data_IF_669576700863
#
_entry.id   IF_669576700863
#
_cell.length_a   1.000
_cell.length_b   1.000
_cell.length_c   1.000
_cell.angle_alpha   90.00
_cell.angle_beta   90.00
_cell.angle_gamma   90.00
#
_symmetry.space_group_name_H-M   'P 1'
#
loop_
_entity.id
_entity.type
_entity.pdbx_description
1 polymer ?
#
# COMPACT_ATOMS: atom_id res chain seq x y z
N UNK A 1 -4.86 -22.22 14.62
CA UNK A 1 -5.49 -21.17 14.49
C UNK A 1 -5.57 -20.91 12.97
N UNK A 2 -7.45 -21.09 12.89
CA UNK A 2 -7.59 -20.67 11.41
C UNK A 2 -6.95 -19.32 11.01
N UNK A 3 -7.10 -18.96 10.10
CA UNK A 3 -6.35 -17.33 9.63
C UNK A 3 -7.68 -16.62 9.49
N UNK A 4 -8.37 -15.98 9.99
CA UNK A 4 -9.25 -14.96 9.79
C UNK A 4 -9.61 -14.55 8.04
N UNK A 5 -9.94 -15.05 7.07
CA UNK A 5 -10.17 -14.83 5.87
C UNK A 5 -10.37 -13.52 5.79
N UNK A 6 -9.33 -12.73 5.31
CA UNK A 6 -9.49 -10.81 5.70
C UNK A 6 -10.81 -10.78 4.32
N UNK A 7 -11.69 -10.34 4.60
CA UNK A 7 -12.37 -9.78 3.63
C UNK A 7 -11.51 -8.39 3.04
N UNK A 8 -11.93 -8.30 1.70
CA UNK A 8 -11.15 -7.20 0.54
C UNK A 8 -11.89 -6.39 0.12
N UNK A 9 -13.24 -6.99 0.05
CA UNK A 9 -14.23 -6.13 -0.18
C UNK A 9 -15.52 -6.25 0.09
N UNK A 10 -16.73 -5.95 0.68
CA UNK A 10 -17.28 -6.08 0.48
C UNK A 10 -18.89 -5.70 -0.55
N UNK A 11 -19.63 -6.68 -0.59
CA UNK A 11 -20.52 -6.23 -1.75
C UNK A 11 -21.32 -6.88 -1.05
N UNK A 12 -22.58 -5.81 -1.67
CA UNK A 12 -24.10 -6.00 -0.97
C UNK A 12 -25.14 -5.08 -1.89
N UNK A 13 -26.27 -5.86 -1.88
CA UNK A 13 -27.39 -5.88 -2.67
C UNK A 13 -27.89 -4.48 -1.92
N UNK A 14 -28.34 -3.49 -2.39
CA UNK A 14 -29.38 -2.72 -1.80
C UNK A 14 -30.66 -2.48 -2.44
N UNK A 15 -31.56 -2.29 -1.51
CA UNK A 15 -33.16 -2.56 -2.01
C UNK A 15 -33.96 -1.27 -1.21
N UNK A 16 -34.60 -0.73 -1.88
CA UNK A 16 -34.76 0.97 -1.15
C UNK A 16 -36.20 0.92 0.21
N UNK A 17 -36.24 -0.72 0.12
CA UNK A 17 -37.11 -0.53 1.54
C UNK A 17 -36.48 -0.77 2.93
N UNK A 18 -35.04 -1.08 3.03
CA UNK A 18 -34.18 -1.15 4.04
C UNK A 18 -33.49 0.06 4.28
N UNK A 19 -34.46 0.27 5.42
CA UNK A 19 -33.70 1.76 5.95
C UNK A 19 -32.65 1.20 6.40
N UNK A 20 -32.25 0.27 7.24
CA UNK A 20 -30.90 -0.56 7.94
C UNK A 20 -29.62 0.03 7.31
N UNK A 21 -30.02 -0.61 5.85
CA UNK A 21 -28.76 -0.86 4.94
C UNK A 21 -28.45 0.62 4.41
N UNK A 22 -29.50 1.34 4.27
CA UNK A 22 -29.09 2.98 4.15
C UNK A 22 -28.26 3.34 5.12
N UNK A 23 -28.55 3.05 6.32
CA UNK A 23 -28.09 4.21 7.54
C UNK A 23 -26.48 3.08 7.60
N UNK A 24 -26.05 1.94 7.37
CA UNK A 24 -24.96 1.55 7.39
C UNK A 24 -23.90 1.87 6.16
N UNK A 25 -24.44 2.01 4.83
CA UNK A 25 -23.78 2.77 3.90
C UNK A 25 -23.42 3.81 4.14
N UNK A 26 -24.30 5.13 4.96
CA UNK A 26 -24.01 6.20 5.25
C UNK A 26 -22.95 6.21 6.11
N UNK A 27 -23.12 5.32 7.44
CA UNK A 27 -21.92 5.23 8.41
C UNK A 27 -21.12 4.92 7.97
N UNK A 28 -20.98 4.21 7.18
CA UNK A 28 -19.44 3.51 6.57
C UNK A 28 -18.24 4.07 5.66
N UNK A 29 -19.40 5.62 4.92
CA UNK A 29 -18.17 6.20 4.11
C UNK A 29 -17.61 5.77 2.80
N UNK A 30 -17.95 4.69 2.20
CA UNK A 30 -17.50 3.78 1.55
C UNK A 30 -16.42 2.93 1.99
N UNK A 31 -16.70 2.79 3.33
CA UNK A 31 -15.91 1.52 3.62
C UNK A 31 -16.75 0.79 4.73
N UNK A 32 -16.55 -0.23 5.22
CA UNK A 32 -17.07 -0.98 5.84
C UNK A 32 -17.48 -0.83 7.11
N UNK A 33 -18.44 -0.24 8.34
CA UNK A 33 -18.52 0.28 9.24
C UNK A 33 -17.95 -0.57 10.29
N UNK A 34 -18.36 -1.97 10.03
CA UNK A 34 -17.70 -3.69 11.12
C UNK A 34 -16.56 -3.51 11.05
N UNK A 35 -15.66 -3.25 10.06
CA UNK A 35 -14.19 -3.28 9.61
C UNK A 35 -13.56 -2.05 8.49
N UNK A 36 -12.86 -1.02 9.89
CA UNK A 36 -12.84 0.34 8.94
C UNK A 36 -11.68 0.00 8.12
N UNK A 37 -11.62 -0.07 6.82
CA UNK A 37 -10.69 -0.03 5.54
C UNK A 37 -11.26 -0.83 4.54
N UNK A 38 -11.98 -1.10 4.16
CA UNK A 38 -12.32 -2.38 3.77
C UNK A 38 -13.22 -1.75 2.67
N UNK A 39 -13.26 -1.56 1.05
CA UNK A 39 -14.21 -0.87 0.51
C UNK A 39 -15.54 -1.62 0.28
N UNK A 40 -16.25 -0.93 -0.49
CA UNK A 40 -17.80 -1.49 -0.57
C UNK A 40 -18.41 -1.17 -1.87
N UNK A 41 -19.09 -2.50 -2.34
CA UNK A 41 -19.62 -2.21 -3.90
C UNK A 41 -20.91 -2.43 -3.43
N UNK A 42 -22.12 -1.38 -3.91
CA UNK A 42 -23.13 -1.57 -3.99
C UNK A 42 -24.33 -1.77 -5.20
N UNK A 43 -24.60 -3.06 -4.83
CA UNK A 43 -25.78 -3.53 -6.39
C UNK A 43 -26.64 -2.73 -6.08
N UNK A 44 -27.96 -2.28 -7.16
CA UNK A 44 -28.40 -1.29 -6.96
C UNK A 44 -29.57 -1.04 -8.05
N UNK A 45 -30.63 -1.89 -7.98
CA UNK A 45 -32.14 -1.92 -9.41
C UNK A 45 -31.55 0.06 -9.74
N UNK A 46 -32.24 -0.28 -11.29
CA UNK A 46 -32.05 0.92 -12.28
C UNK A 46 -32.84 2.00 -11.64
N UNK A 47 -34.07 1.59 -11.08
CA UNK A 47 -35.09 2.92 -10.75
C UNK A 47 -34.91 3.39 -9.21
N UNK A 48 -33.61 2.55 -8.51
CA UNK A 48 -33.16 3.24 -7.35
C UNK A 48 -31.69 3.99 -7.61
N UNK A 49 -31.14 4.04 -8.51
CA UNK A 49 -29.78 4.48 -8.69
C UNK A 49 -29.35 5.91 -8.03
N UNK A 50 -30.93 6.72 -8.16
CA UNK A 50 -30.12 8.57 -7.77
C UNK A 50 -30.47 8.62 -6.32
N UNK A 51 -31.17 7.76 -5.28
CA UNK A 51 -30.79 7.34 -3.74
C UNK A 51 -29.39 7.20 -3.42
N UNK A 52 -29.19 6.41 -3.80
CA UNK A 52 -27.65 6.41 -3.49
C UNK A 52 -26.57 6.84 -4.04
N UNK A 53 -27.05 7.60 -5.42
CA UNK A 53 -25.43 8.71 -5.26
C UNK A 53 -25.46 9.72 -4.59
N UNK A 54 -25.91 9.84 -3.58
CA UNK A 54 -25.82 10.65 -2.48
C UNK A 54 -24.67 10.52 -1.51
N UNK A 55 -24.41 8.89 -1.22
CA UNK A 55 -23.38 8.11 -0.48
C UNK A 55 -22.10 8.66 -1.00
N UNK A 56 -21.48 9.58 -0.42
CA UNK A 56 -19.99 9.84 -1.00
C UNK A 56 -19.01 8.45 -0.41
N UNK A 57 -17.99 8.04 -1.39
CA UNK A 57 -17.30 6.65 -1.32
C UNK A 57 -17.41 5.37 -1.44
N UNK A 58 -18.99 5.06 -2.02
CA UNK A 58 -19.66 3.51 -2.60
C UNK A 58 -19.76 3.64 -3.61
N UNK A 59 -18.64 3.06 -3.92
CA UNK A 59 -18.78 2.68 -5.42
C UNK A 59 -20.23 1.86 -5.82
N UNK A 60 -20.78 2.03 -7.01
CA UNK A 60 -22.08 1.50 -7.66
C UNK A 60 -22.23 0.71 -8.43
N UNK A 61 -22.77 -0.44 -8.34
CA UNK A 61 -23.24 -1.08 -9.52
C UNK A 61 -24.74 -1.18 -10.59
N UNK A 62 -25.17 -0.73 -11.11
CA UNK A 62 -26.70 -1.21 -11.82
C UNK A 62 -26.74 -2.76 -11.93
N UNK A 63 -27.97 -3.19 -11.50
CA UNK A 63 -28.81 -4.27 -11.96
C UNK A 63 -29.78 -4.68 -12.52
N UNK A 64 -29.82 -5.45 -13.87
CA UNK A 64 -28.71 -6.16 -13.83
C UNK A 64 -27.25 -5.71 -14.13
N UNK A 65 -26.58 -6.64 -14.15
CA UNK A 65 -25.08 -5.74 -14.45
C UNK A 65 -24.48 -7.05 -15.28
N UNK A 66 -22.93 -6.76 -15.64
CA UNK A 66 -22.04 -7.58 -16.99
C UNK A 66 -21.35 -8.11 -15.91
N UNK A 67 -20.64 -9.05 -15.91
CA UNK A 67 -19.39 -9.44 -15.34
C UNK A 67 -18.24 -8.44 -15.30
N UNK A 68 -17.97 -7.80 -16.54
CA UNK A 68 -17.25 -6.75 -16.81
C UNK A 68 -17.36 -5.21 -15.62
N UNK A 69 -18.83 -4.90 -15.75
CA UNK A 69 -19.18 -3.38 -14.93
C UNK A 69 -19.24 -3.93 -13.14
N UNK A 70 -18.89 -5.06 -13.06
CA UNK A 70 -18.87 -5.63 -11.23
C UNK A 70 -17.58 -5.56 -11.23
N UNK A 71 -16.76 -6.31 -12.17
CA UNK A 71 -15.29 -6.20 -11.92
C UNK A 71 -14.57 -5.14 -11.95
N UNK A 72 -15.01 -3.82 -13.19
CA UNK A 72 -14.39 -3.24 -12.72
C UNK A 72 -15.14 -1.43 -11.60
N UNK A 73 -16.10 -2.35 -11.03
CA UNK A 73 -16.15 -1.44 -9.58
C UNK A 73 -15.57 -1.73 -8.85
N UNK A 74 -15.41 -3.36 -8.27
CA UNK A 74 -14.73 -3.95 -7.53
C UNK A 74 -12.82 -3.40 -7.49
N UNK A 75 -12.50 -3.37 -8.59
CA UNK A 75 -11.28 -2.93 -9.44
C UNK A 75 -10.83 -1.45 -8.63
N UNK A 76 -12.08 -0.41 -8.99
CA UNK A 76 -12.18 0.62 -8.60
C UNK A 76 -12.24 1.20 -6.93
N UNK A 77 -13.12 0.43 -6.48
CA UNK A 77 -13.48 0.28 -4.93
C UNK A 77 -11.82 -0.12 -4.44
N UNK A 78 -11.46 -1.14 -5.15
CA UNK A 78 -10.34 -1.83 -4.13
C UNK A 78 -9.06 -1.17 -4.75
N UNK A 79 -8.83 0.34 -5.62
CA UNK A 79 -7.45 0.72 -5.77
C UNK A 79 -6.35 0.59 -4.60
N UNK A 80 -5.05 0.10 -4.95
CA UNK A 80 -4.94 -0.11 -4.50
C UNK A 80 -3.56 0.60 -3.89
N UNK A 81 -3.91 1.96 -3.89
CA UNK A 81 -3.31 3.58 -3.89
C UNK A 81 -4.78 4.17 -2.42
N UNK A 82 -5.68 3.94 -3.20
CA UNK A 82 -6.49 4.61 -2.20
C UNK A 82 -7.02 3.62 -1.07
N UNK A 83 -6.41 2.39 -1.06
CA UNK A 83 -6.45 1.28 0.40
C UNK A 83 -5.19 1.37 1.07
N UNK A 84 -4.50 2.02 0.75
CA UNK A 84 -2.84 2.29 1.58
C UNK A 84 -3.30 2.74 3.06
N UNK A 85 -3.31 1.95 3.94
CA UNK A 85 -3.03 3.05 5.14
C UNK A 85 -2.03 4.13 5.54
N UNK A 86 -1.16 3.95 4.81
CA UNK A 86 0.26 5.13 5.18
C UNK A 86 0.84 5.47 3.67
N UNK A 87 1.04 6.95 3.17
CA UNK A 87 1.69 7.59 2.51
C UNK A 87 3.41 7.23 2.42
N UNK A 88 3.23 7.03 0.86
CA UNK A 88 4.65 6.17 0.46
C UNK A 88 5.23 7.73 0.15
N UNK A 89 6.73 8.17 0.50
CA UNK A 89 7.41 9.15 -0.13
C UNK A 89 8.75 8.75 -1.25
N UNK A 90 8.73 9.03 -1.76
CA UNK A 90 9.75 9.32 -2.47
C UNK A 90 10.83 10.21 -2.62
N UNK A 91 11.98 9.62 -1.89
CA UNK A 91 13.09 10.73 -0.90
C UNK A 91 14.55 10.41 -2.00
N UNK A 92 14.67 11.51 -2.82
CA UNK A 92 16.50 11.18 -3.54
C UNK A 92 17.22 11.42 -2.50
N UNK A 93 18.19 10.55 -2.54
CA UNK A 93 19.38 9.93 -2.57
C UNK A 93 19.36 9.31 -1.34
N UNK A 94 18.18 8.43 -0.97
CA UNK A 94 18.20 7.46 0.27
C UNK A 94 18.83 6.14 0.15
N UNK A 95 19.18 5.09 0.48
CA UNK A 95 19.63 4.55 0.47
C UNK A 95 19.44 3.01 1.57
N UNK A 96 18.96 1.99 0.96
CA UNK A 96 18.65 0.29 2.56
C UNK A 96 19.99 -0.54 2.40
N UNK A 97 20.21 -0.70 3.37
CA UNK A 97 21.13 -1.67 3.80
C UNK A 97 19.98 -3.26 3.85
N UNK A 98 20.25 -4.30 3.28
CA UNK A 98 19.57 -5.20 3.47
C UNK A 98 20.24 -6.38 4.05
N UNK A 99 20.10 -6.83 5.20
CA UNK A 99 21.01 -7.46 6.07
C UNK A 99 20.11 -9.22 6.06
N UNK A 100 20.76 -10.26 5.76
CA UNK A 100 20.37 -11.48 5.50
C UNK A 100 21.53 -12.86 6.04
N UNK A 101 21.94 -12.44 7.50
CA UNK A 101 22.84 -13.58 8.19
C UNK A 101 24.25 -13.16 8.13
N UNK A 102 25.02 -13.12 7.64
CA UNK A 102 26.04 -12.61 7.17
C UNK A 102 26.25 -11.53 5.80
N UNK A 103 25.23 -11.86 4.86
CA UNK A 103 25.47 -11.28 3.66
C UNK A 103 24.24 -9.72 4.24
N UNK A 104 25.12 -8.83 3.27
CA UNK A 104 24.45 -7.28 3.19
C UNK A 104 24.43 -6.65 1.81
N UNK A 105 23.48 -6.48 1.54
CA UNK A 105 23.13 -5.92 -0.30
C UNK A 105 23.02 -4.14 0.10
N UNK A 106 23.20 -3.24 -0.27
CA UNK A 106 22.83 -2.27 -0.49
C UNK A 106 21.85 -1.92 -1.85
N UNK A 107 20.82 -1.37 -1.63
CA UNK A 107 19.78 -1.16 -2.51
C UNK A 107 19.71 0.37 -2.88
N UNK A 108 18.91 0.84 -3.45
CA UNK A 108 18.50 2.36 -3.69
C UNK A 108 16.91 2.24 -3.57
N UNK A 109 16.82 3.42 -2.57
CA UNK A 109 15.10 3.31 -2.12
C UNK A 109 14.06 4.23 -3.04
N UNK A 110 13.14 3.85 -3.53
CA UNK A 110 12.54 4.12 -4.39
C UNK A 110 11.26 4.71 -3.77
N UNK A 111 10.69 4.02 -2.60
CA UNK A 111 9.86 4.88 -1.69
C UNK A 111 9.65 4.13 -0.54
N UNK A 112 9.44 5.16 0.15
CA UNK A 112 9.08 4.20 1.57
C UNK A 112 8.12 4.89 2.41
N UNK A 113 6.83 3.88 3.36
CA UNK A 113 6.16 4.65 3.87
C UNK A 113 5.95 4.27 5.65
N UNK A 114 5.67 4.19 6.25
CA UNK A 114 5.64 3.69 7.67
C UNK A 114 5.43 2.08 7.94
N UNK A 115 5.11 1.55 7.12
CA UNK A 115 4.90 0.49 6.99
C UNK A 115 5.71 -0.55 5.72
N UNK A 116 6.42 -0.36 5.25
CA UNK A 116 7.08 -0.57 3.94
C UNK A 116 7.90 -0.21 3.16
N UNK A 117 9.11 -0.29 2.23
CA UNK A 117 9.71 0.06 1.59
C UNK A 117 10.32 -1.22 0.04
N UNK A 118 10.45 0.05 -0.92
CA UNK A 118 10.52 -0.22 -2.34
C UNK A 118 11.85 0.40 -2.47
N UNK A 119 12.73 -0.79 -2.89
CA UNK A 119 13.92 -0.53 -3.49
C UNK A 119 14.59 -1.37 -4.90
N UNK A 120 15.46 -0.92 -5.19
CA UNK A 120 16.37 -1.29 -6.35
C UNK A 120 17.79 -1.90 -5.76
N UNK A 121 17.98 -2.52 -6.29
CA UNK A 121 19.45 -3.27 -6.24
C UNK A 121 19.92 -4.24 -7.71
N UNK A 122 21.21 -4.15 -8.05
CA UNK A 122 21.91 -5.19 -8.83
C UNK A 122 21.64 -6.16 -8.27
N UNK A 123 21.08 -7.70 -9.53
CA UNK A 123 20.78 -8.80 -8.78
C UNK A 123 22.25 -9.29 -8.00
N UNK A 124 22.15 -9.68 -6.81
CA UNK A 124 23.46 -10.02 -6.09
C UNK A 124 23.41 -11.87 -6.29
N UNK A 125 22.39 -12.53 -7.00
CA UNK A 125 22.58 -14.24 -7.31
C UNK A 125 22.25 -14.98 -5.61
N UNK A 126 22.74 -14.65 -4.88
CA UNK A 126 22.23 -15.39 -3.49
C UNK A 126 21.26 -14.93 -2.57
N UNK A 127 20.80 -13.85 -2.74
CA UNK A 127 20.11 -13.38 -1.88
C UNK A 127 18.65 -14.39 -1.86
N UNK A 128 18.02 -14.54 -0.54
CA UNK A 128 17.09 -15.39 -0.03
C UNK A 128 15.83 -14.46 -0.14
N UNK A 129 14.98 -15.10 -0.78
CA UNK A 129 13.73 -14.17 -1.17
C UNK A 129 12.39 -15.06 -0.19
N UNK A 130 12.84 -16.10 0.59
CA UNK A 130 12.19 -17.13 1.44
C UNK A 130 12.46 -16.06 3.08
N UNK A 131 13.64 -15.68 3.29
CA UNK A 131 14.27 -14.99 4.41
C UNK A 131 13.67 -13.76 4.68
N UNK A 132 12.89 -13.28 6.23
CA UNK A 132 13.14 -12.14 6.48
C UNK A 132 14.19 -11.11 6.21
N UNK A 133 14.15 -10.06 6.19
CA UNK A 133 15.54 -9.38 6.27
C UNK A 133 15.46 -8.25 7.59
N UNK A 134 16.79 -7.53 7.65
CA UNK A 134 16.60 -6.50 8.63
C UNK A 134 17.07 -5.36 8.01
N UNK A 135 16.44 -4.51 7.85
CA UNK A 135 16.18 -3.11 6.52
C UNK A 135 16.65 -2.11 7.74
N UNK A 136 18.18 -1.44 7.25
CA UNK A 136 18.83 -0.05 7.53
C UNK A 136 18.17 1.01 6.31
N UNK A 137 17.68 1.85 6.52
CA UNK A 137 17.42 3.03 5.66
C UNK A 137 18.48 4.20 6.05
N UNK A 138 18.97 4.93 5.26
CA UNK A 138 19.73 5.72 5.35
C UNK A 138 19.23 6.91 4.32
N UNK A 139 18.65 7.81 5.00
CA UNK A 139 18.45 9.56 4.04
C UNK A 139 19.34 9.78 4.51
N UNK A 140 19.12 11.44 3.33
CA UNK A 140 20.37 12.31 3.40
C UNK A 140 18.93 13.71 3.44
N UNK A 141 18.73 14.36 4.65
CA UNK A 141 17.63 15.03 5.34
C UNK A 141 19.01 16.85 5.05
N UNK A 142 18.43 17.56 4.09
CA UNK A 142 19.44 19.27 4.33
C UNK A 142 20.83 18.54 4.55
N UNK A 143 21.45 17.73 4.20
CA UNK A 143 23.24 17.52 4.66
C UNK A 143 23.49 16.64 5.89
N UNK A 144 22.33 16.39 6.94
CA UNK A 144 22.12 15.93 7.85
C UNK A 144 22.07 13.94 7.56
N UNK A 145 22.87 13.60 7.66
CA UNK A 145 22.69 11.63 7.05
C UNK A 145 21.72 11.30 8.44
N UNK A 146 21.11 10.41 8.50
CA UNK A 146 20.22 10.16 9.28
C UNK A 146 19.76 8.64 9.03
N UNK A 147 19.92 7.63 9.73
CA UNK A 147 19.71 6.03 9.50
C UNK A 147 18.57 5.60 10.57
N UNK A 148 17.54 5.18 9.91
CA UNK A 148 16.55 4.10 11.02
C UNK A 148 16.94 3.00 10.65
N UNK A 149 17.31 2.57 11.76
CA UNK A 149 18.04 0.90 12.14
C UNK A 149 16.78 -0.06 12.34
N UNK A 150 17.30 -1.05 11.75
CA UNK A 150 16.69 -2.20 12.24
C UNK A 150 15.22 -2.79 12.38
N UNK A 151 14.60 -2.27 10.76
CA UNK A 151 13.77 -2.90 10.24
C UNK A 151 13.11 -3.39 9.94
N UNK A 152 13.05 -4.46 11.04
CA UNK A 152 12.54 -6.39 10.62
C UNK A 152 11.54 -6.62 9.39
N UNK A 153 11.99 -6.52 8.54
CA UNK A 153 10.79 -7.23 7.11
C UNK A 153 10.47 -7.63 6.46
N UNK A 154 9.74 -8.41 5.73
CA UNK A 154 9.47 -9.28 5.13
C UNK A 154 9.24 -9.29 3.41
N UNK A 155 9.58 -9.94 2.87
CA UNK A 155 9.30 -9.81 1.25
C UNK A 155 7.98 -10.16 1.11
N UNK A 156 7.23 -9.24 -0.16
CA UNK A 156 5.96 -9.12 -0.61
C UNK A 156 6.07 -9.06 -2.49
N UNK A 157 7.00 -9.24 -2.65
CA UNK A 157 7.07 -9.27 -4.45
C UNK A 157 8.54 -8.50 -5.04
N UNK A 158 8.71 -8.60 -6.09
CA UNK A 158 9.53 -8.69 -7.12
C UNK A 158 9.35 -8.13 -8.36
N UNK A 159 9.86 -7.82 -9.11
CA UNK A 159 10.21 -7.23 -10.51
C UNK A 159 11.69 -7.20 -10.98
N UNK A 160 11.75 -7.85 -12.48
CA UNK A 160 13.02 -7.54 -13.61
C UNK A 160 13.11 -6.45 -13.54
N UNK A 161 13.85 -5.06 -13.05
CA UNK A 161 13.65 -3.76 -14.01
C UNK A 161 14.53 -3.68 -15.33
N UNK A 162 15.91 -4.52 -15.43
CA UNK A 162 16.39 -4.37 -15.96
C UNK A 162 17.72 -5.54 -16.57
N UNK A 163 17.49 -6.32 -17.45
CA UNK A 163 17.82 -7.95 -17.78
C UNK A 163 19.61 -7.62 -18.58
N UNK A 164 20.40 -8.56 -18.47
CA UNK A 164 21.82 -9.10 -19.20
C UNK A 164 21.30 -9.05 -21.03
N UNK A 165 21.73 -9.09 -21.29
CA UNK A 165 21.90 -9.55 -22.79
C UNK A 165 21.48 -11.50 -22.78
N UNK A 166 21.62 -12.25 -21.89
CA UNK A 166 21.39 -13.79 -21.91
C UNK A 166 20.19 -13.78 -21.22
N UNK A 167 19.37 -12.44 -21.06
CA UNK A 167 18.08 -12.24 -20.29
C UNK A 167 18.08 -12.73 -19.08
N UNK A 168 19.12 -12.81 -18.13
CA UNK A 168 19.34 -13.03 -16.58
C UNK A 168 18.90 -11.36 -16.01
N UNK A 169 18.50 -11.50 -14.99
CA UNK A 169 18.16 -10.29 -14.37
C UNK A 169 19.36 -9.81 -13.88
N UNK A 170 19.98 -8.25 -14.52
CA UNK A 170 20.90 -7.62 -14.08
C UNK A 170 20.12 -6.77 -13.24
N UNK A 171 18.94 -5.67 -12.72
CA UNK A 171 18.49 -5.22 -11.47
C UNK A 171 17.42 -5.58 -11.12
N UNK A 172 16.83 -5.60 -9.81
CA UNK A 172 15.37 -6.24 -9.74
C UNK A 172 15.20 -5.00 -8.55
N UNK A 173 13.66 -4.84 -8.54
CA UNK A 173 13.15 -4.05 -7.61
C UNK A 173 12.54 -4.80 -6.43
N UNK A 174 12.20 -4.71 -5.23
CA UNK A 174 11.56 -5.64 -4.53
C UNK A 174 11.14 -4.27 -3.62
N UNK A 175 9.78 -5.17 -3.04
CA UNK A 175 8.76 -4.77 -1.89
C UNK A 175 8.76 -5.64 -0.93
N UNK A 176 9.13 -4.63 0.20
CA UNK A 176 9.40 -4.98 1.83
C UNK A 176 7.69 -4.39 2.62
N UNK A 177 7.70 -5.21 3.37
CA UNK A 177 6.53 -4.81 4.73
C UNK A 177 7.50 -4.96 6.07
N UNK A 178 7.20 -4.15 6.71
CA UNK A 178 8.03 -3.53 7.80
C UNK A 178 6.67 -4.61 9.27
N UNK A 179 7.30 -6.00 9.44
CA UNK A 179 6.91 -6.78 10.12
C UNK A 179 7.18 -6.04 11.78
N UNK A 180 8.25 -5.62 12.03
CA UNK A 180 8.40 -4.52 13.22
C UNK A 180 9.69 -3.61 12.59
N UNK A 181 9.02 -2.18 13.84
CA UNK A 181 9.62 -0.82 13.96
C UNK A 181 9.85 -0.72 14.92
N UNK A 182 11.11 -0.49 15.18
CA UNK A 182 11.86 -0.09 16.21
C UNK A 182 11.50 1.44 16.96
N UNK A 183 11.72 1.78 18.27
CA UNK A 183 10.94 3.23 18.70
C UNK A 183 11.99 4.56 17.77
N UNK A 184 13.01 3.88 17.61
CA UNK A 184 14.28 4.83 17.27
C UNK A 184 13.98 5.15 15.74
N UNK A 185 13.55 3.93 14.73
CA UNK A 185 13.71 4.03 13.65
C UNK A 185 12.57 4.23 13.20
N UNK A 186 11.43 4.39 13.94
CA UNK A 186 9.78 5.21 13.58
C UNK A 186 9.83 6.28 14.34
N UNK A 187 10.79 6.85 15.31
CA UNK A 187 11.23 8.55 15.20
C UNK A 187 11.58 9.11 14.04
N UNK A 188 12.65 8.60 13.64
CA UNK A 188 13.41 8.90 12.31
C UNK A 188 12.74 9.11 10.80
N UNK A 189 11.65 7.48 10.87
CA UNK A 189 10.88 7.88 9.55
C UNK A 189 9.92 8.97 9.95
N UNK A 190 9.50 9.32 10.83
CA UNK A 190 8.49 10.25 10.99
C UNK A 190 8.77 11.62 11.07
N UNK A 191 10.32 11.70 11.85
CA UNK A 191 10.79 13.30 11.20
C UNK A 191 10.84 13.43 9.70
N UNK A 192 11.74 12.65 9.34
CA UNK A 192 11.40 12.54 7.86
C UNK A 192 10.21 12.67 6.99
N UNK A 193 9.52 12.20 7.43
CA UNK A 193 8.21 11.97 6.24
C UNK A 193 7.37 13.60 6.66
N UNK A 194 7.53 14.29 8.00
CA UNK A 194 7.26 15.56 8.23
C UNK A 194 7.70 16.47 7.39
N UNK A 195 8.90 16.60 7.10
CA UNK A 195 9.67 17.30 6.73
C UNK A 195 9.71 17.07 4.43
N UNK A 196 9.32 15.83 4.44
CA UNK A 196 8.67 15.48 2.73
C UNK A 196 7.59 16.29 2.27
N UNK A 197 6.35 15.90 3.70
CA UNK A 197 5.03 16.43 3.12
C UNK A 197 5.22 18.29 3.13
N UNK A 198 6.38 18.66 4.18
CA UNK A 198 6.73 20.53 4.63
C UNK A 198 6.93 20.64 2.56
N UNK A 199 7.91 20.08 2.23
CA UNK A 199 8.53 20.62 0.60
C UNK A 199 7.62 19.57 -0.66
N UNK A 200 6.64 18.89 0.26
CA UNK A 200 5.09 18.71 -1.53
C UNK A 200 4.49 19.87 -1.29
N UNK A 201 3.88 19.90 -0.26
CA UNK A 201 3.28 21.36 0.00
C UNK A 201 3.85 22.79 -0.77
N UNK A 202 5.82 23.10 -0.05
CA UNK A 202 5.99 24.33 -0.73
C UNK A 202 6.12 24.23 -2.35
N UNK A 203 6.11 23.07 -3.05
CA UNK A 203 5.88 23.05 -4.35
C UNK A 203 4.52 23.24 -5.10
N UNK A 204 3.80 23.34 -4.05
CA UNK A 204 2.47 23.74 -4.69
C UNK A 204 1.66 25.17 -4.68
N UNK A 205 2.29 25.71 -3.81
CA UNK A 205 1.93 27.04 -3.73
C UNK A 205 2.62 27.91 -4.60
#
# INVERSE_FOLDING_TARGET
MVKEHGCHVLIATWESSDVRALEFFQAGQGKSPAQPGIPMVVLVAQDQADKLKKVAGVEQVLMPCTAEALADAINRACNPVKLRQSKRYSLPDTTAILEQGPEQVTAAVVNISSGGLLCELDYPGNFNFAMSVMVSVIFNLQGEELTAPGLFSAFTGMKVVARNPDHSPQRIRLAFYFINVPKVAAGILARVFVHAEQQEKGLQA
#
